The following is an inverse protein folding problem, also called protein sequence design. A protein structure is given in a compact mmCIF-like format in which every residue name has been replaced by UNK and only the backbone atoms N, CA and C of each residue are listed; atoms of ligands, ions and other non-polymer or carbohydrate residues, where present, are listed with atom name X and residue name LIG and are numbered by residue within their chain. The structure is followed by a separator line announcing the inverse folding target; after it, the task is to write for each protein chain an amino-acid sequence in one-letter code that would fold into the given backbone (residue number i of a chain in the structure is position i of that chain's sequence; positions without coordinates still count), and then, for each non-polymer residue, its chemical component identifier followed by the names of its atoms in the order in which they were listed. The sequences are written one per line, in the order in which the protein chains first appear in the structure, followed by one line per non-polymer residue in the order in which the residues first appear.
data_IF_020358215856
#
_entry.id   IF_020358215856
#
_cell.length_a   1.000
_cell.length_b   1.000
_cell.length_c   1.000
_cell.angle_alpha   90.00
_cell.angle_beta   90.00
_cell.angle_gamma   90.00
#
_symmetry.space_group_name_H-M   'P 1'
#
loop_
_entity.id
_entity.type
_entity.pdbx_description
1 polymer ?
#
# COMPACT_ATOMS: atom_id res chain seq x y z
N UNK A 1 4.72 -1.44 -14.41
CA UNK A 1 5.28 -0.50 -13.31
C UNK A 1 6.17 -0.93 -12.52
N UNK A 2 5.61 -1.23 -11.36
CA UNK A 2 6.86 -2.55 -10.34
C UNK A 2 7.61 -3.37 -10.94
N UNK A 3 7.62 -4.44 -11.62
CA UNK A 3 8.16 -5.14 -12.70
C UNK A 3 8.81 -4.68 -13.20
N UNK A 4 8.71 -3.68 -13.92
CA UNK A 4 9.65 -2.86 -14.86
C UNK A 4 10.94 -2.16 -14.15
N UNK A 5 10.27 -1.38 -12.74
CA UNK A 5 11.07 -0.76 -11.73
C UNK A 5 12.00 -1.34 -11.23
N UNK A 6 11.74 -2.58 -10.73
CA UNK A 6 12.60 -3.58 -10.59
C UNK A 6 12.82 -5.07 -10.99
N UNK A 7 12.78 -5.20 -12.08
CA UNK A 7 13.44 -5.82 -13.05
C UNK A 7 13.00 -7.06 -12.71
N UNK A 8 11.42 -7.45 -12.05
CA UNK A 8 11.11 -8.62 -11.64
C UNK A 8 9.93 -9.67 -12.20
N UNK A 9 9.61 -10.55 -12.76
CA UNK A 9 8.35 -11.60 -12.69
C UNK A 9 7.02 -10.95 -11.61
N UNK A 10 6.66 -11.35 -12.34
CA UNK A 10 5.20 -11.45 -11.85
C UNK A 10 4.39 -11.45 -10.35
N UNK A 11 5.25 -13.01 -10.21
CA UNK A 11 5.13 -13.23 -8.65
C UNK A 11 6.20 -13.17 -7.20
N UNK A 12 6.65 -12.31 -7.80
CA UNK A 12 7.78 -11.56 -6.96
C UNK A 12 7.65 -9.72 -7.10
N UNK A 13 6.49 -9.36 -7.27
CA UNK A 13 6.08 -8.26 -6.99
C UNK A 13 5.32 -7.72 -5.78
N UNK A 14 5.34 -8.65 -4.68
CA UNK A 14 4.27 -8.56 -3.37
C UNK A 14 4.98 -7.20 -2.96
N UNK A 15 6.53 -6.88 -2.45
CA UNK A 15 6.69 -6.32 -2.17
C UNK A 15 6.58 -4.83 -2.39
N UNK A 16 6.40 -4.72 -3.71
CA UNK A 16 6.30 -3.46 -4.69
C UNK A 16 4.66 -2.79 -4.38
N UNK A 17 4.10 -4.33 -4.49
CA UNK A 17 2.66 -3.71 -4.64
C UNK A 17 2.12 -3.49 -3.16
N UNK A 18 2.59 -4.10 -2.06
CA UNK A 18 2.48 -3.61 -0.51
C UNK A 18 2.63 -2.05 -0.61
N UNK A 19 4.11 -1.71 -1.28
CA UNK A 19 4.85 -0.52 -0.77
C UNK A 19 3.44 0.74 -1.75
N UNK A 20 2.95 0.66 -2.96
CA UNK A 20 2.55 1.17 -3.75
C UNK A 20 1.29 1.33 -2.83
N UNK A 21 0.37 0.41 -2.40
CA UNK A 21 -0.90 0.12 -1.54
C UNK A 21 -0.66 1.46 -0.25
N UNK A 22 0.68 1.37 0.08
CA UNK A 22 0.71 2.08 1.72
C UNK A 22 0.94 3.20 1.18
N UNK A 23 1.71 3.63 -0.12
CA UNK A 23 1.15 5.10 0.00
C UNK A 23 0.57 5.40 -0.64
N UNK A 24 -0.64 4.83 -1.52
CA UNK A 24 -1.39 5.27 -1.82
C UNK A 24 -2.98 5.57 -0.95
N UNK A 25 -2.53 4.65 0.27
CA UNK A 25 -3.38 4.83 1.22
C UNK A 25 -3.01 5.39 2.27
N UNK A 26 -1.93 6.19 2.67
CA UNK A 26 -1.61 7.57 3.09
C UNK A 26 -1.65 8.49 2.58
N UNK A 27 -2.11 8.98 1.10
CA UNK A 27 -2.54 9.69 0.61
C UNK A 27 -4.04 9.74 0.75
N UNK A 28 -4.73 8.93 1.16
CA UNK A 28 -6.34 9.27 0.87
C UNK A 28 -6.95 8.43 0.16
N UNK A 29 -6.40 7.28 -0.58
CA UNK A 29 -7.41 6.60 -1.31
C UNK A 29 -8.15 5.57 -0.23
N UNK A 30 -9.32 5.34 -0.81
CA UNK A 30 -10.27 5.13 -0.46
C UNK A 30 -10.55 3.17 -0.27
N UNK A 31 -9.90 3.14 -1.47
CA UNK A 31 -10.24 2.10 -2.51
C UNK A 31 -8.80 1.44 -2.72
N UNK A 32 -8.38 0.23 -2.49
CA UNK A 32 -7.25 -0.24 -2.91
C UNK A 32 -7.72 -1.42 -3.59
N UNK A 33 -7.72 -1.73 -4.92
CA UNK A 33 -7.68 -3.26 -5.82
C UNK A 33 -6.56 -3.74 -5.64
N UNK A 34 -6.56 -5.05 -5.41
CA UNK A 34 -5.20 -6.38 -5.30
C UNK A 34 -5.74 -7.30 -5.72
N UNK A 35 -4.43 -8.29 -5.75
CA UNK A 35 -4.44 -9.24 -5.79
C UNK A 35 -4.18 -10.25 -4.59
N UNK A 36 -3.26 -9.67 -3.72
CA UNK A 36 -3.00 -10.39 -2.75
C UNK A 36 -3.41 -9.54 -1.66
N UNK A 37 -4.34 -10.42 -1.11
CA UNK A 37 -5.79 -9.28 -0.14
C UNK A 37 -5.34 -9.20 0.94
N UNK A 38 -4.65 -10.53 1.62
CA UNK A 38 -4.12 -10.67 2.90
C UNK A 38 -3.13 -9.95 3.53
N UNK A 39 -1.86 -9.62 3.05
CA UNK A 39 -0.89 -8.82 3.22
C UNK A 39 -1.54 -7.48 2.94
N UNK A 40 -2.29 -6.84 1.91
CA UNK A 40 -2.77 -5.74 1.94
C UNK A 40 -3.69 -5.31 3.09
N UNK A 41 -4.35 -6.42 3.35
CA UNK A 41 -4.91 -5.76 4.88
C UNK A 41 -4.32 -5.67 5.38
N UNK A 42 -3.20 -6.65 5.99
CA UNK A 42 -2.35 -6.35 6.79
C UNK A 42 -1.47 -4.74 6.95
N UNK A 43 -1.33 -4.38 5.87
CA UNK A 43 -0.72 -3.44 5.85
C UNK A 43 -1.54 -2.11 5.68
N UNK A 44 -2.72 -1.65 5.43
CA UNK A 44 -3.95 -1.32 5.71
C UNK A 44 -4.60 -0.93 7.18
N UNK A 45 -4.13 -1.95 8.00
CA UNK A 45 -4.09 -1.60 9.59
C UNK A 45 -3.07 -1.19 10.15
N UNK A 46 -1.86 -0.82 9.35
CA UNK A 46 -0.58 -0.45 10.00
C UNK A 46 -1.21 0.92 9.53
N UNK A 47 -1.52 1.52 7.87
CA UNK A 47 -2.02 2.42 7.68
C UNK A 47 -2.72 3.50 8.48
N UNK A 48 -3.91 2.68 9.11
CA UNK A 48 -5.05 2.97 10.04
C UNK A 48 -4.62 3.54 11.22
N UNK A 49 -3.71 2.84 11.27
CA UNK A 49 -3.10 3.35 12.52
C UNK A 49 -2.40 4.56 13.40
N UNK A 50 -1.80 4.42 12.07
CA UNK A 50 -1.06 5.56 11.00
C UNK A 50 -1.58 7.00 11.51
N UNK A 51 -2.54 7.14 10.86
CA UNK A 51 -3.03 8.15 10.16
C UNK A 51 -4.35 8.42 11.27
N UNK A 52 -4.50 7.79 12.28
CA UNK A 52 -5.56 7.94 13.85
C UNK A 52 -4.39 8.44 14.40
N UNK A 53 -3.27 8.58 14.51
CA UNK A 53 -2.55 9.09 15.59
C UNK A 53 -2.19 10.68 14.77
N UNK A 54 -2.22 11.50 13.92
CA UNK A 54 -2.14 11.95 13.07
C UNK A 54 -2.99 13.04 12.81
N UNK A 55 -2.55 14.03 13.31
CA UNK A 55 -4.05 15.25 13.20
C UNK A 55 -4.65 15.33 12.23
N UNK A 56 -4.23 15.49 11.05
CA UNK A 56 -4.44 15.63 9.71
C UNK A 56 -4.13 14.08 8.73
N UNK A 57 -5.13 13.48 8.95
CA UNK A 57 -5.62 12.39 8.55
C UNK A 57 -5.01 11.79 7.28
N UNK A 58 -3.84 12.75 6.27
CA UNK A 58 -3.61 12.56 5.34
C UNK A 58 -2.27 12.83 5.09
N UNK A 59 -1.06 12.40 4.47
CA UNK A 59 0.04 12.77 3.64
C UNK A 59 0.28 13.31 2.60
N UNK A 60 0.73 14.58 2.31
CA UNK A 60 0.85 15.39 0.86
C UNK A 60 2.26 14.73 0.48
#
# INVERSE_FOLDING_TARGET
MIGQLLNVVPSERLSGSLACAVIAAMQGAHIIRVHDVKETVEAMRVVEATLSAKENKRYE
#
